data_IF_880847808826
#
_entry.id   IF_880847808826
#
_cell.length_a   1.000
_cell.length_b   1.000
_cell.length_c   1.000
_cell.angle_alpha   90.00
_cell.angle_beta   90.00
_cell.angle_gamma   90.00
#
_symmetry.space_group_name_H-M   'P 1'
#
loop_
_entity.id
_entity.type
_entity.pdbx_description
1 polymer ?
#
# COMPACT_ATOMS: atom_id res chain seq x y z
N UNK A 1 -13.41 -10.45 13.44
CA UNK A 1 -12.06 -11.55 13.76
C UNK A 1 -11.81 -12.06 12.22
N UNK A 2 -10.10 -11.87 11.89
CA UNK A 2 -9.91 -12.65 10.80
C UNK A 2 -9.86 -14.14 10.44
N UNK A 3 -9.75 -14.15 9.37
CA UNK A 3 -10.07 -15.52 9.10
C UNK A 3 -9.20 -16.93 9.71
N UNK A 4 -8.09 -16.73 9.94
CA UNK A 4 -6.67 -17.54 10.51
C UNK A 4 -7.04 -17.80 11.87
N UNK A 5 -7.26 -16.63 12.53
CA UNK A 5 -7.87 -16.77 13.64
C UNK A 5 -9.06 -17.49 14.10
N UNK A 6 -10.09 -17.37 13.13
CA UNK A 6 -11.40 -18.40 12.81
C UNK A 6 -11.49 -19.30 12.96
N UNK A 7 -9.96 -20.00 11.63
CA UNK A 7 -9.91 -21.28 11.21
C UNK A 7 -9.24 -21.90 12.33
N UNK A 8 -8.24 -21.74 12.87
CA UNK A 8 -7.48 -22.27 14.38
C UNK A 8 -8.19 -22.50 15.56
N UNK A 9 -9.07 -21.75 15.41
CA UNK A 9 -10.56 -23.17 16.89
C UNK A 9 -11.26 -23.99 16.06
N UNK A 10 -11.23 -23.92 14.73
CA UNK A 10 -12.36 -25.20 13.81
C UNK A 10 -11.22 -26.27 13.09
N UNK A 11 -9.88 -26.01 13.26
CA UNK A 11 -8.99 -26.58 12.49
C UNK A 11 -9.47 -28.13 12.50
N UNK A 12 -9.46 -28.64 13.63
CA UNK A 12 -9.18 -29.83 14.15
C UNK A 12 -10.78 -30.41 13.66
N UNK A 13 -11.61 -30.00 13.78
CA UNK A 13 -13.12 -30.39 13.07
C UNK A 13 -12.70 -30.82 11.84
N UNK A 14 -12.12 -29.85 11.20
CA UNK A 14 -12.02 -30.12 9.63
C UNK A 14 -11.10 -31.05 9.19
N UNK A 15 -10.25 -31.06 10.18
CA UNK A 15 -8.57 -31.95 9.67
C UNK A 15 -8.82 -33.22 10.62
N UNK A 16 -9.24 -33.48 11.66
CA UNK A 16 -9.28 -34.37 12.19
C UNK A 16 -10.70 -35.33 12.73
N UNK A 17 -11.65 -34.33 12.78
CA UNK A 17 -13.07 -34.91 13.29
C UNK A 17 -13.87 -35.32 11.58
N UNK A 18 -13.62 -34.59 10.45
CA UNK A 18 -13.55 -34.92 9.12
C UNK A 18 -12.58 -35.64 8.58
N UNK A 19 -12.11 -36.49 8.89
CA UNK A 19 -10.85 -36.98 8.36
C UNK A 19 -11.10 -38.03 7.44
N UNK A 20 -12.49 -38.99 7.93
CA UNK A 20 -12.56 -40.02 7.34
C UNK A 20 -14.13 -39.41 6.33
N UNK A 21 -14.51 -38.52 6.36
CA UNK A 21 -15.32 -37.46 4.92
C UNK A 21 -14.93 -37.32 3.42
N UNK A 22 -15.77 -37.44 2.42
CA UNK A 22 -14.75 -37.28 1.14
C UNK A 22 -14.73 -35.26 1.49
N UNK A 23 -13.84 -35.20 0.37
CA UNK A 23 -13.43 -33.90 0.27
C UNK A 23 -14.23 -33.12 0.03
N UNK A 24 -15.17 -33.33 -0.58
CA UNK A 24 -16.34 -32.35 -1.42
C UNK A 24 -17.33 -32.17 0.41
N UNK A 25 -17.18 -33.48 1.30
CA UNK A 25 -18.62 -33.21 2.21
C UNK A 25 -17.44 -32.12 3.68
N UNK A 26 -15.99 -32.18 3.25
CA UNK A 26 -15.42 -31.29 4.16
C UNK A 26 -15.69 -30.21 4.09
N UNK A 27 -15.55 -29.96 2.24
CA UNK A 27 -15.68 -28.03 1.55
C UNK A 27 -17.02 -28.00 2.09
N UNK A 28 -17.87 -28.45 1.51
CA UNK A 28 -19.32 -28.10 1.90
C UNK A 28 -19.66 -27.57 3.86
N UNK A 29 -18.75 -28.79 4.44
CA UNK A 29 -18.70 -28.48 6.22
C UNK A 29 -18.22 -27.23 6.17
N UNK A 30 -17.40 -26.81 5.77
CA UNK A 30 -16.37 -25.65 5.61
C UNK A 30 -17.27 -24.49 5.27
N UNK A 31 -17.97 -24.62 4.17
CA UNK A 31 -18.79 -23.29 3.63
C UNK A 31 -20.11 -22.92 4.29
N UNK A 32 -20.82 -24.35 5.09
CA UNK A 32 -21.69 -23.90 6.06
C UNK A 32 -21.15 -23.39 7.34
N UNK A 33 -20.19 -23.20 7.72
CA UNK A 33 -19.12 -22.60 8.95
C UNK A 33 -19.45 -21.18 8.19
N UNK A 34 -19.30 -20.64 7.41
CA UNK A 34 -19.25 -19.27 7.22
C UNK A 34 -20.60 -18.67 6.84
N UNK A 35 -20.12 -17.46 7.53
CA UNK A 35 -21.77 -16.40 7.38
C UNK A 35 -22.15 -16.32 5.85
N UNK A 36 -23.40 -15.99 5.36
CA UNK A 36 -23.37 -16.00 4.10
C UNK A 36 -22.75 -14.67 3.40
N UNK A 37 -22.64 -13.40 4.31
CA UNK A 37 -21.77 -12.39 3.40
C UNK A 37 -20.45 -12.84 3.42
N UNK A 38 -19.95 -13.59 3.58
CA UNK A 38 -18.07 -14.27 3.96
C UNK A 38 -18.51 -15.24 1.95
N UNK A 39 -19.31 -16.07 2.67
CA UNK A 39 -19.47 -17.18 1.52
C UNK A 39 -20.07 -16.27 0.26
N UNK A 40 -21.19 -15.07 0.12
CA UNK A 40 -21.31 -14.88 -1.11
C UNK A 40 -20.16 -14.06 -1.72
N UNK A 41 -19.14 -13.49 -1.32
CA UNK A 41 -18.21 -13.05 -1.73
C UNK A 41 -17.26 -13.95 -2.28
N UNK A 42 -16.71 -15.45 -1.05
CA UNK A 42 -15.98 -16.18 -1.57
C UNK A 42 -16.80 -16.76 -3.02
N UNK A 43 -17.77 -17.27 -3.27
CA UNK A 43 -18.50 -17.62 -4.03
C UNK A 43 -18.39 -16.90 -5.74
N UNK A 44 -18.44 -15.61 -5.59
CA UNK A 44 -18.01 -14.31 -6.86
C UNK A 44 -16.40 -14.68 -7.04
N UNK A 45 -15.79 -14.50 -6.26
CA UNK A 45 -14.31 -14.90 -6.03
C UNK A 45 -13.77 -15.73 -7.25
N UNK A 46 -14.25 -17.46 -6.88
CA UNK A 46 -13.96 -18.24 -7.27
C UNK A 46 -14.85 -18.58 -8.99
N UNK A 47 -15.65 -17.53 -9.16
CA UNK A 47 -16.40 -17.99 -10.61
C UNK A 47 -15.23 -18.01 -11.38
N UNK A 48 -15.31 -18.87 -12.91
CA UNK A 48 -16.29 -19.57 -12.91
C UNK A 48 -16.40 -21.21 -12.26
N UNK A 49 -15.60 -21.08 -11.34
CA UNK A 49 -15.53 -22.80 -11.00
C UNK A 49 -16.56 -23.04 -9.67
N UNK A 50 -17.29 -24.04 -9.75
CA UNK A 50 -18.25 -23.93 -8.78
C UNK A 50 -17.23 -24.51 -7.29
N UNK A 51 -18.10 -24.19 -6.16
CA UNK A 51 -16.96 -24.20 -4.89
C UNK A 51 -16.88 -25.78 -4.36
N UNK A 52 -17.97 -26.66 -4.59
CA UNK A 52 -17.63 -28.06 -5.01
C UNK A 52 -16.37 -28.61 -5.46
N UNK A 53 -16.07 -28.00 -6.59
CA UNK A 53 -14.92 -28.68 -7.40
C UNK A 53 -13.90 -27.92 -6.80
N UNK A 54 -13.54 -27.41 -5.54
CA UNK A 54 -12.38 -26.90 -5.59
C UNK A 54 -11.93 -27.50 -4.45
N UNK A 55 -10.70 -27.94 -4.44
CA UNK A 55 -9.88 -28.82 -3.05
C UNK A 55 -10.02 -27.80 -2.05
N UNK A 56 -10.09 -28.44 -0.64
CA UNK A 56 -10.34 -28.32 0.29
C UNK A 56 -9.11 -27.28 0.76
N UNK A 57 -8.04 -27.52 0.66
CA UNK A 57 -6.81 -26.78 1.22
C UNK A 57 -6.69 -25.01 -0.07
N UNK A 58 -6.97 -25.41 -1.35
CA UNK A 58 -7.67 -24.34 -2.00
C UNK A 58 -8.72 -23.47 -1.76
N UNK A 59 -9.48 -23.53 -1.05
CA UNK A 59 -10.77 -22.93 -0.46
C UNK A 59 -10.13 -22.56 0.92
N UNK A 60 -9.04 -22.80 1.36
CA UNK A 60 -8.90 -22.57 2.96
C UNK A 60 -7.66 -21.57 2.91
N UNK A 61 -6.80 -21.63 1.74
CA UNK A 61 -6.12 -20.65 0.80
C UNK A 61 -6.73 -19.29 0.67
N UNK A 62 -8.03 -19.32 -0.53
CA UNK A 62 -8.65 -18.29 -0.80
C UNK A 62 -9.48 -17.68 0.16
N UNK A 63 -9.79 -18.11 1.33
CA UNK A 63 -10.44 -17.38 2.48
C UNK A 63 -9.17 -16.85 2.91
N UNK A 64 -8.02 -16.98 3.73
CA UNK A 64 -6.98 -16.79 3.90
C UNK A 64 -6.89 -15.32 3.19
N UNK A 65 -6.73 -15.45 1.77
CA UNK A 65 -6.26 -14.77 0.79
C UNK A 65 -7.27 -13.33 1.16
N UNK A 66 -8.36 -13.58 1.30
CA UNK A 66 -10.17 -12.85 1.11
C UNK A 66 -10.50 -11.68 2.09
N UNK A 67 -10.19 -13.01 3.34
CA UNK A 67 -10.35 -12.20 4.43
C UNK A 67 -9.98 -12.23 5.56
N UNK A 68 -8.04 -12.55 5.49
CA UNK A 68 -7.60 -12.14 7.05
C UNK A 68 -7.26 -10.93 6.57
N UNK A 69 -6.44 -10.49 7.61
CA UNK A 69 -5.42 -9.21 7.93
C UNK A 69 -4.22 -9.62 6.91
N UNK A 70 -4.55 -8.41 6.31
CA UNK A 70 -2.80 -8.20 5.09
C UNK A 70 -2.27 -7.06 5.95
N UNK A 71 -1.64 -7.10 6.91
CA UNK A 71 -0.95 -6.86 7.72
C UNK A 71 0.43 -7.35 6.87
N UNK A 72 1.71 -6.53 6.83
CA UNK A 72 2.85 -7.15 6.70
C UNK A 72 3.65 -7.63 7.79
N UNK A 73 4.53 -8.48 7.50
CA UNK A 73 5.14 -8.84 9.10
C UNK A 73 6.27 -7.79 9.86
N UNK A 74 6.83 -6.90 8.76
CA UNK A 74 7.53 -6.01 9.53
C UNK A 74 6.38 -4.86 10.26
N UNK A 75 4.84 -4.54 9.72
CA UNK A 75 4.05 -4.11 10.43
C UNK A 75 3.65 -4.41 12.16
N UNK A 76 3.06 -5.79 11.64
CA UNK A 76 3.34 -6.56 12.94
C UNK A 76 4.79 -6.62 13.68
N UNK A 77 5.32 -6.86 13.55
CA UNK A 77 6.87 -6.77 14.53
C UNK A 77 6.99 -5.63 15.02
N UNK A 78 6.74 -4.48 14.29
CA UNK A 78 6.93 -3.07 14.95
C UNK A 78 5.92 -2.52 15.71
N UNK A 79 4.64 -3.45 15.48
CA UNK A 79 3.51 -3.46 17.04
C UNK A 79 3.75 -3.95 17.96
N UNK A 80 4.63 -5.09 17.80
CA UNK A 80 5.32 -5.82 19.21
C UNK A 80 6.07 -5.38 19.83
N UNK A 81 6.84 -4.35 19.09
CA UNK A 81 7.91 -3.51 19.98
C UNK A 81 7.13 -2.78 20.59
N UNK A 82 6.16 -1.97 20.45
CA UNK A 82 5.54 -0.84 20.58
C UNK A 82 4.27 -1.73 22.00
N UNK A 83 4.74 -2.64 22.70
CA UNK A 83 3.21 -2.90 23.37
C UNK A 83 3.48 -2.41 24.55
N UNK A 84 2.48 -1.63 25.23
CA UNK A 84 2.48 -1.21 26.33
C UNK A 84 1.74 -1.70 27.41
N UNK A 85 1.66 -2.10 28.33
CA UNK A 85 0.36 -2.25 29.38
C UNK A 85 -0.73 -0.84 29.48
N UNK A 86 -1.67 -1.61 30.02
CA UNK A 86 -2.69 -0.65 29.10
C UNK A 86 -3.07 0.07 30.85
N UNK A 87 -3.43 0.91 31.15
CA UNK A 87 -3.79 1.39 32.89
C UNK A 87 -4.89 0.51 33.73
N UNK A 88 -6.06 -0.08 32.42
CA UNK A 88 -6.92 -0.74 32.94
C UNK A 88 -7.07 -2.50 32.76
N UNK A 89 -6.12 -2.37 32.55
CA UNK A 89 -5.55 -3.93 31.67
C UNK A 89 -5.18 -4.65 33.11
N UNK A 90 -5.51 -5.83 33.57
CA UNK A 90 -4.58 -6.77 34.69
C UNK A 90 -3.29 -7.62 33.69
N UNK A 91 -2.57 -8.00 34.73
CA UNK A 91 -1.23 -8.38 34.84
C UNK A 91 -1.45 -10.53 33.44
N UNK A 92 -2.42 -10.81 33.79
CA UNK A 92 -2.62 -11.90 33.02
C UNK A 92 -2.91 -11.64 31.06
N UNK A 93 -3.92 -10.58 31.31
CA UNK A 93 -4.51 -10.63 30.42
C UNK A 93 -3.32 -9.83 29.49
N UNK A 94 -2.26 -8.62 30.09
CA UNK A 94 -1.26 -8.07 29.35
C UNK A 94 -0.19 -9.58 28.77
N UNK A 95 0.00 -10.46 29.81
CA UNK A 95 0.97 -11.42 29.25
C UNK A 95 0.43 -12.02 28.25
N UNK A 96 -0.77 -12.38 28.61
CA UNK A 96 -1.86 -13.30 27.08
C UNK A 96 -1.81 -12.59 25.89
N UNK A 97 -1.65 -10.96 25.90
CA UNK A 97 -1.55 -10.07 24.98
C UNK A 97 0.08 -10.11 24.45
N UNK A 98 0.65 -9.89 24.74
CA UNK A 98 2.33 -10.16 24.64
C UNK A 98 2.61 -11.00 23.96
N UNK A 99 2.11 -12.35 24.32
CA UNK A 99 2.12 -13.70 24.12
C UNK A 99 1.65 -13.58 22.79
N UNK A 100 0.22 -13.82 22.73
CA UNK A 100 -0.26 -13.48 21.05
C UNK A 100 0.78 -12.86 20.31
N UNK A 101 0.94 -11.51 20.58
CA UNK A 101 1.86 -10.55 19.45
C UNK A 101 2.94 -10.98 19.11
N UNK A 102 3.85 -11.92 19.84
CA UNK A 102 5.08 -12.30 19.94
C UNK A 102 4.92 -13.54 18.86
N UNK A 103 4.21 -14.05 19.24
CA UNK A 103 3.82 -15.39 18.28
C UNK A 103 3.31 -14.96 16.48
N UNK A 104 2.49 -14.15 16.82
CA UNK A 104 1.79 -13.64 15.59
C UNK A 104 2.42 -12.49 14.63
N UNK A 105 4.00 -11.91 15.39
CA UNK A 105 4.57 -11.49 14.48
C UNK A 105 5.76 -12.13 14.36
N UNK A 106 6.11 -13.63 14.86
CA UNK A 106 7.74 -14.88 14.51
C UNK A 106 8.38 -13.74 15.27
N UNK A 107 8.46 -13.16 16.75
CA UNK A 107 9.49 -12.43 16.66
C UNK A 107 10.90 -13.09 17.74
N UNK A 108 10.84 -14.87 17.15
CA UNK A 108 11.65 -15.94 17.55
C UNK A 108 12.45 -16.06 16.26
N UNK A 109 12.16 -15.83 14.94
CA UNK A 109 12.74 -15.83 13.68
C UNK A 109 13.42 -14.75 13.65
N UNK A 110 13.45 -13.70 14.46
CA UNK A 110 14.38 -12.57 14.35
C UNK A 110 15.94 -12.32 14.68
N UNK A 111 16.86 -12.41 13.86
CA UNK A 111 18.22 -12.73 14.57
C UNK A 111 18.71 -11.31 15.07
N UNK A 112 19.77 -11.24 15.28
CA UNK A 112 20.36 -9.50 16.02
C UNK A 112 20.40 -8.25 15.07
N UNK A 113 20.49 -8.55 13.57
CA UNK A 113 20.70 -7.78 12.79
C UNK A 113 18.78 -7.79 12.34
N UNK A 114 18.09 -8.73 12.52
CA UNK A 114 16.70 -8.54 11.96
C UNK A 114 16.29 -7.04 13.19
N UNK A 115 16.29 -7.23 14.25
CA UNK A 115 16.04 -6.29 15.47
C UNK A 115 17.13 -5.18 15.26
N UNK A 116 18.32 -4.69 14.68
CA UNK A 116 18.85 -3.62 14.83
C UNK A 116 18.08 -2.91 13.48
N UNK A 117 17.67 -3.34 12.69
CA UNK A 117 17.21 -2.89 11.24
C UNK A 117 15.94 -2.79 11.44
N UNK A 118 14.87 -3.28 12.16
CA UNK A 118 13.57 -2.54 12.97
C UNK A 118 14.02 -1.33 13.80
N UNK A 119 14.72 -1.54 14.71
CA UNK A 119 15.28 -0.34 15.56
C UNK A 119 15.34 0.78 14.65
N UNK A 120 15.95 0.49 13.40
CA UNK A 120 16.60 1.68 12.72
C UNK A 120 15.56 2.31 12.46
N UNK A 121 14.72 1.89 11.48
CA UNK A 121 13.45 2.23 10.66
C UNK A 121 12.54 2.67 11.41
N UNK A 122 12.14 2.60 12.64
CA UNK A 122 11.15 2.88 13.86
C UNK A 122 11.66 4.09 14.75
N UNK A 123 13.04 4.77 14.43
CA UNK A 123 13.76 6.01 14.97
C UNK A 123 13.82 6.86 13.70
N UNK A 124 13.08 6.46 12.70
CA UNK A 124 12.47 7.41 11.71
C UNK A 124 11.04 7.75 12.03
N UNK A 125 10.38 8.92 12.73
CA UNK A 125 9.52 9.36 13.49
C UNK A 125 8.95 10.75 12.39
N UNK A 126 10.28 11.66 11.79
CA UNK A 126 9.54 12.51 11.18
C UNK A 126 8.73 12.32 10.03
N UNK A 127 7.62 13.28 9.31
CA UNK A 127 7.17 13.31 8.17
C UNK A 127 7.72 13.50 6.66
N UNK A 128 9.60 14.01 7.14
CA UNK A 128 9.70 14.08 6.12
C UNK A 128 10.64 12.97 5.00
N UNK A 129 10.72 11.54 6.87
CA UNK A 129 11.14 10.77 6.20
C UNK A 129 10.56 9.42 5.39
N UNK A 130 8.88 9.89 5.42
CA UNK A 130 8.32 8.98 4.87
C UNK A 130 8.05 8.21 4.00
N UNK A 131 8.68 8.59 2.92
CA UNK A 131 9.39 8.31 1.87
C UNK A 131 10.33 6.88 1.74
N UNK A 132 11.41 7.57 2.42
CA UNK A 132 12.31 6.65 2.58
C UNK A 132 12.33 5.17 3.57
N UNK A 133 11.09 5.54 4.55
CA UNK A 133 10.59 4.89 5.59
C UNK A 133 9.92 3.91 4.82
N UNK A 134 8.89 4.15 4.11
CA UNK A 134 8.38 3.07 2.94
C UNK A 134 9.01 2.23 2.03
N UNK A 135 10.38 2.99 1.70
CA UNK A 135 11.11 2.41 0.73
C UNK A 135 11.90 0.63 1.32
N UNK A 136 12.18 1.71 2.82
CA UNK A 136 12.98 0.45 3.47
C UNK A 136 12.21 -0.44 4.01
N UNK A 137 10.60 -0.73 4.34
CA UNK A 137 9.68 -1.70 4.72
C UNK A 137 9.71 -2.09 3.71
N UNK A 138 9.15 -1.76 2.32
CA UNK A 138 9.28 -2.73 1.35
C UNK A 138 10.63 -3.39 1.05
N UNK A 139 11.50 -3.10 1.14
CA UNK A 139 12.99 -3.83 0.89
C UNK A 139 12.81 -4.99 2.46
N UNK A 140 12.39 -4.59 3.76
CA UNK A 140 12.58 -5.89 4.53
C UNK A 140 11.67 -6.59 3.99
N UNK A 141 10.42 -6.15 4.05
CA UNK A 141 9.55 -7.21 3.53
C UNK A 141 9.75 -8.10 2.21
N UNK A 142 10.19 -7.77 1.78
CA UNK A 142 10.83 -8.46 0.43
C UNK A 142 11.83 -9.70 0.92
N UNK A 143 13.19 -9.20 1.52
CA UNK A 143 13.88 -10.33 1.87
C UNK A 143 13.57 -10.81 2.80
N UNK A 144 12.58 -10.03 3.69
CA UNK A 144 11.56 -11.51 4.64
C UNK A 144 10.61 -12.88 3.70
N UNK A 145 10.41 -12.18 3.14
CA UNK A 145 9.51 -12.94 1.95
C UNK A 145 11.02 -14.08 1.54
N UNK A 146 12.03 -13.59 0.92
CA UNK A 146 12.51 -14.51 0.17
C UNK A 146 13.75 -15.68 1.27
N UNK A 147 13.50 -15.49 2.67
CA UNK A 147 13.94 -16.25 3.89
C UNK A 147 15.24 -15.54 3.64
N UNK A 148 15.66 -14.50 3.65
CA UNK A 148 17.47 -13.78 3.78
C UNK A 148 17.02 -12.46 4.87
N UNK A 149 18.63 -13.27 5.53
CA UNK A 149 18.61 -11.98 6.88
C UNK A 149 19.50 -10.87 6.52
N UNK A 150 18.90 -9.27 6.48
CA UNK A 150 19.19 -7.94 5.91
C UNK A 150 20.00 -7.62 7.20
N UNK A 151 21.40 -7.26 7.01
CA UNK A 151 22.06 -6.91 7.94
C UNK A 151 21.41 -5.11 7.66
N UNK A 152 22.20 -4.33 8.92
CA UNK A 152 21.90 -3.51 9.29
C UNK A 152 22.63 -2.22 8.21
N UNK A 153 23.78 -3.27 7.72
CA UNK A 153 24.65 -2.19 6.61
C UNK A 153 24.49 -2.10 5.23
N UNK A 154 23.20 -3.51 4.82
CA UNK A 154 22.85 -3.68 3.89
C UNK A 154 21.84 -2.03 4.03
N UNK A 155 20.76 -2.99 4.82
CA UNK A 155 19.54 -1.61 5.06
C UNK A 155 20.17 -0.17 4.74
N UNK A 156 21.35 0.24 5.32
CA UNK A 156 22.03 1.55 5.23
C UNK A 156 21.74 1.76 3.93
N UNK A 157 23.30 1.25 3.20
CA UNK A 157 22.92 0.82 2.05
C UNK A 157 21.94 1.54 0.82
N UNK A 158 21.11 0.52 1.38
CA UNK A 158 20.04 1.19 0.64
C UNK A 158 18.97 2.30 0.74
N UNK A 159 19.17 2.89 1.77
CA UNK A 159 18.72 4.07 2.49
C UNK A 159 19.60 5.40 1.18
N UNK A 160 21.22 5.13 1.36
CA UNK A 160 22.11 6.02 0.74
C UNK A 160 21.64 5.82 -1.00
N UNK A 161 21.49 5.06 -1.56
CA UNK A 161 21.06 4.15 -2.58
C UNK A 161 19.77 5.03 -3.10
N UNK A 162 18.99 5.33 -2.48
CA UNK A 162 17.55 5.79 -2.35
C UNK A 162 17.54 7.15 -2.39
N UNK A 163 18.79 8.00 -1.16
CA UNK A 163 18.46 9.01 -1.11
C UNK A 163 19.58 9.38 -2.81
N UNK A 164 20.82 8.75 -3.45
CA UNK A 164 21.09 9.25 -4.39
C UNK A 164 20.34 9.08 -5.84
N UNK A 165 19.45 8.65 -5.84
CA UNK A 165 18.03 8.38 -6.72
C UNK A 165 17.44 9.44 -7.08
N UNK A 166 17.30 9.67 -5.63
CA UNK A 166 15.75 10.96 -5.62
C UNK A 166 16.44 12.53 -6.17
N UNK A 167 17.90 12.76 -5.30
CA UNK A 167 18.70 13.64 -5.75
C UNK A 167 18.86 13.71 -7.26
N UNK A 168 19.26 12.41 -8.02
CA UNK A 168 19.09 11.99 -9.90
C UNK A 168 18.02 12.77 -10.80
N UNK A 169 16.74 11.96 -9.66
CA UNK A 169 15.41 12.10 -10.64
C UNK A 169 14.87 13.55 -10.21
N UNK A 170 15.48 14.17 -9.30
CA UNK A 170 15.10 15.32 -9.25
C UNK A 170 16.19 17.21 -9.91
N UNK A 171 17.27 16.12 -10.51
CA UNK A 171 18.08 16.76 -11.61
C UNK A 171 17.91 16.58 -12.78
N UNK A 172 17.24 15.58 -13.31
CA UNK A 172 16.16 15.33 -14.42
C UNK A 172 15.17 16.01 -14.23
N UNK A 173 14.22 15.91 -13.72
CA UNK A 173 13.49 16.94 -13.32
C UNK A 173 12.98 18.23 -13.21
N UNK A 174 14.35 18.67 -12.86
CA UNK A 174 14.68 20.39 -12.81
C UNK A 174 14.84 20.58 -14.46
N UNK A 175 14.94 19.75 -15.22
CA UNK A 175 15.03 20.38 -17.05
C UNK A 175 13.98 20.20 -17.46
N UNK A 176 12.88 19.95 -17.13
CA UNK A 176 11.80 20.17 -17.94
C UNK A 176 11.76 21.84 -17.37
N UNK A 177 12.65 22.46 -18.52
CA UNK A 177 11.50 23.79 -18.93
C UNK A 177 10.45 23.87 -18.94
N UNK A 178 9.10 24.21 -18.19
CA UNK A 178 8.03 24.71 -18.53
C UNK A 178 8.57 25.13 -19.31
N UNK A 179 6.89 25.09 -20.72
CA UNK A 179 6.88 25.73 -21.47
C UNK A 179 6.30 27.16 -21.03
N UNK A 180 6.68 28.13 -20.46
CA UNK A 180 6.24 29.54 -20.18
C UNK A 180 5.33 29.82 -21.41
N UNK A 181 4.25 29.85 -21.25
CA UNK A 181 3.23 30.26 -22.49
C UNK A 181 3.67 31.74 -22.70
N UNK A 182 4.39 31.66 -23.99
CA UNK A 182 5.00 33.24 -24.19
C UNK A 182 3.62 34.04 -23.71
N UNK A 183 3.87 34.64 -22.37
CA UNK A 183 3.86 36.15 -22.14
C UNK A 183 3.03 36.82 -23.05
N UNK A 184 2.03 37.04 -23.20
CA UNK A 184 1.38 37.62 -24.22
C UNK A 184 2.12 38.66 -24.64
N UNK A 185 2.87 39.31 -25.53
CA UNK A 185 4.27 40.38 -25.71
C UNK A 185 2.86 41.24 -26.05
N UNK A 186 2.61 42.14 -25.10
CA UNK A 186 1.37 43.62 -25.16
C UNK A 186 1.45 43.94 -26.54
N UNK A 187 0.58 43.62 -27.11
CA UNK A 187 -0.16 43.44 -28.48
C UNK A 187 -0.16 45.27 -29.01
N UNK A 188 1.15 45.82 -29.32
CA UNK A 188 1.32 46.68 -29.91
C UNK A 188 -0.11 47.37 -30.61
N UNK A 189 -0.64 48.78 -29.67
CA UNK A 189 -1.44 49.54 -30.08
C UNK A 189 -1.42 49.75 -31.55
N UNK A 190 -2.17 48.98 -32.26
CA UNK A 190 -2.58 48.94 -33.49
C UNK A 190 -3.37 50.09 -34.36
N UNK A 191 -2.85 51.64 -34.17
CA UNK A 191 -3.54 52.94 -34.35
C UNK A 191 -4.59 52.45 -35.64
N UNK A 192 -5.83 53.16 -35.50
CA UNK A 192 -6.47 52.53 -36.66
C UNK A 192 -6.23 53.69 -38.31
N UNK A 193 -5.79 53.00 -39.48
CA UNK A 193 -4.95 53.80 -40.89
C UNK A 193 -5.77 54.83 -40.71
N UNK A 194 -7.26 54.50 -40.82
CA UNK A 194 -8.24 55.91 -41.25
C UNK A 194 -8.38 56.95 -40.53
N UNK A 195 -8.24 56.97 -39.01
CA UNK A 195 -7.94 58.13 -37.70
C UNK A 195 -7.13 58.26 -36.99
N UNK A 196 -5.94 57.27 -37.18
CA UNK A 196 -5.11 57.35 -36.05
C UNK A 196 -5.62 57.04 -34.09
N UNK A 197 -7.00 56.43 -34.44
CA UNK A 197 -7.24 56.23 -32.98
C UNK A 197 -7.30 55.04 -32.64
N UNK A 198 -7.91 54.70 -31.07
CA UNK A 198 -7.11 53.46 -30.67
C UNK A 198 -8.58 52.54 -30.73
N UNK A 199 -8.58 51.63 -31.89
CA UNK A 199 -9.26 50.88 -32.68
C UNK A 199 -8.80 49.92 -33.79
N UNK A 200 -9.49 49.00 -34.04
CA UNK A 200 -9.22 48.13 -35.24
C UNK A 200 -10.19 49.29 -36.26
N UNK A 201 -9.64 49.67 -37.56
CA UNK A 201 -10.21 50.24 -38.88
C UNK A 201 -11.48 49.69 -39.15
N UNK A 202 -12.16 48.53 -39.16
CA UNK A 202 -13.60 47.57 -39.36
C UNK A 202 -14.42 48.68 -38.37
N UNK A 203 -13.94 49.30 -37.05
CA UNK A 203 -14.93 49.97 -36.22
C UNK A 203 -14.55 51.57 -36.46
N UNK A 204 -14.10 51.96 -37.29
CA UNK A 204 -13.73 53.48 -37.41
C UNK A 204 -15.14 53.81 -37.90
N UNK A 205 -15.71 54.73 -36.88
CA UNK A 205 -16.88 55.75 -37.40
C UNK A 205 -16.82 56.87 -38.55
N UNK A 206 -15.54 57.36 -38.55
CA UNK A 206 -14.66 58.46 -39.67
C UNK A 206 -15.15 57.62 -40.96
N UNK A 207 -15.55 58.86 -42.12
CA UNK A 207 -15.58 58.56 -43.15
C UNK A 207 -14.37 58.33 -43.96
N UNK A 208 -14.71 56.66 -44.81
CA UNK A 208 -13.70 56.49 -45.27
C UNK A 208 -12.88 57.56 -46.31
N UNK A 209 -11.80 57.70 -46.34
CA UNK A 209 -10.78 58.53 -47.42
C UNK A 209 -11.18 57.88 -48.87
N UNK A 210 -11.79 58.28 -49.70
CA UNK A 210 -12.18 58.07 -51.53
C UNK A 210 -10.98 58.53 -51.99
N UNK A 211 -9.94 57.23 -52.57
CA UNK A 211 -8.78 57.76 -53.59
C UNK A 211 -10.00 58.29 -54.88
N UNK A 212 -9.66 59.19 -55.20
CA UNK A 212 -8.91 59.64 -56.63
C UNK A 212 -8.89 58.90 -57.57
N UNK A 213 -8.83 58.86 -58.60
CA UNK A 213 -8.32 57.90 -59.29
C UNK A 213 -7.43 58.96 -60.42
#
# INVERSE_FOLDING_TARGET
>A
MCFTKWYMRYREVFVEDAKQVTESARVRLLCEKLDGKIFARYQRHVLPKEVTSIGFEEIVETLRQLFDVKTSEFTMRYQCLKLEKRDDEDYLVYTGRVNDFCERAKIHGLDSDGIKCLLWICGLKSQRETEIRQRLIAVLDREYKAGQALSLQKLYRECENFLSLKKDSETIAGNVKTVEAAAKEERRRRECWNCRGDHFAQQCKSKPWFCNV
#
